data_IF_374080115944
#
_entry.id   IF_374080115944
#
_cell.length_a   1.000
_cell.length_b   1.000
_cell.length_c   1.000
_cell.angle_alpha   90.00
_cell.angle_beta   90.00
_cell.angle_gamma   90.00
#
_symmetry.space_group_name_H-M   'P 1'
#
loop_
_entity.id
_entity.type
_entity.pdbx_description
1 polymer ?
#
# COMPACT_ATOMS: atom_id res chain seq x y z
N UNK A 1 24.34 16.88 -10.88
CA UNK A 1 23.13 16.74 -10.96
C UNK A 1 21.72 15.75 -10.76
N UNK A 2 20.97 15.80 -10.79
CA UNK A 2 19.83 14.77 -10.26
C UNK A 2 19.76 14.01 -12.03
N UNK A 3 20.60 13.92 -12.89
CA UNK A 3 20.26 13.65 -14.20
C UNK A 3 21.57 12.65 -13.77
N UNK A 4 21.47 11.20 -14.14
CA UNK A 4 22.65 9.98 -14.08
C UNK A 4 23.49 10.09 -15.69
N UNK A 5 23.23 11.00 -16.52
CA UNK A 5 24.09 10.93 -17.77
C UNK A 5 24.95 12.12 -17.62
N UNK A 6 25.87 11.37 -17.52
CA UNK A 6 27.17 12.41 -17.76
C UNK A 6 27.40 12.93 -19.17
N UNK A 7 27.05 14.25 -19.21
CA UNK A 7 27.02 14.92 -20.40
C UNK A 7 28.17 15.91 -21.06
N UNK A 8 29.45 15.64 -19.64
CA UNK A 8 30.54 16.29 -20.08
C UNK A 8 32.22 15.53 -20.53
N UNK A 9 31.12 14.93 -21.71
CA UNK A 9 32.00 13.77 -22.32
C UNK A 9 31.68 13.88 -24.19
N UNK A 10 33.06 13.20 -24.56
CA UNK A 10 32.53 13.30 -25.81
C UNK A 10 31.23 12.83 -25.96
N UNK A 11 30.69 13.42 -27.57
CA UNK A 11 31.03 14.63 -28.22
C UNK A 11 30.11 15.96 -27.59
N UNK A 12 29.54 15.65 -26.29
CA UNK A 12 29.24 17.01 -25.92
C UNK A 12 29.59 17.90 -25.06
N UNK A 13 30.57 17.44 -24.39
CA UNK A 13 31.81 18.55 -23.67
C UNK A 13 31.03 19.46 -22.83
N UNK A 14 29.92 19.40 -22.10
CA UNK A 14 29.08 20.58 -21.29
C UNK A 14 29.57 20.30 -20.05
N UNK A 15 30.46 21.35 -19.53
CA UNK A 15 31.28 21.72 -18.93
C UNK A 15 30.45 22.82 -17.95
N UNK A 16 29.00 22.95 -17.95
CA UNK A 16 28.47 23.66 -16.68
C UNK A 16 28.73 23.13 -15.08
N UNK A 17 29.40 24.35 -14.30
CA UNK A 17 29.57 23.90 -13.24
C UNK A 17 28.39 24.96 -12.38
N UNK A 18 27.44 24.70 -11.54
CA UNK A 18 26.89 25.26 -10.69
C UNK A 18 27.79 26.86 -9.48
N UNK A 19 28.55 25.87 -9.07
CA UNK A 19 29.68 26.72 -8.07
C UNK A 19 30.13 27.75 -8.82
N UNK A 20 30.30 28.35 -9.97
CA UNK A 20 30.95 29.55 -10.37
C UNK A 20 29.58 30.37 -10.74
N UNK A 21 28.67 30.65 -10.49
CA UNK A 21 27.59 31.12 -10.47
C UNK A 21 27.05 31.76 -11.68
N UNK A 22 27.43 31.38 -12.72
CA UNK A 22 27.00 31.99 -14.12
C UNK A 22 25.56 31.94 -14.54
N UNK A 23 24.86 32.26 -14.51
CA UNK A 23 23.01 32.76 -14.28
C UNK A 23 22.86 33.04 -16.07
N UNK A 24 23.88 33.20 -17.11
CA UNK A 24 23.46 33.91 -18.10
C UNK A 24 24.74 33.83 -19.12
N UNK A 25 24.73 33.75 -20.50
CA UNK A 25 25.27 33.41 -21.38
C UNK A 25 24.92 34.86 -22.34
N UNK A 26 26.33 35.42 -22.04
CA UNK A 26 26.37 37.20 -22.87
C UNK A 26 27.18 36.96 -24.25
N UNK A 27 25.95 37.17 -24.94
CA UNK A 27 26.25 36.84 -26.71
C UNK A 27 26.91 37.78 -27.27
N UNK A 28 28.50 38.44 -27.22
CA UNK A 28 28.87 39.50 -28.23
C UNK A 28 28.47 40.11 -29.38
N UNK A 29 28.03 41.22 -29.71
CA UNK A 29 27.71 41.86 -30.85
C UNK A 29 29.19 41.93 -32.08
N UNK A 30 28.78 40.71 -33.23
CA UNK A 30 30.00 41.03 -34.13
C UNK A 30 31.14 39.86 -33.71
N UNK A 31 30.73 38.83 -33.06
CA UNK A 31 31.56 37.52 -32.57
C UNK A 31 30.38 36.19 -33.17
N UNK A 32 31.34 35.59 -33.57
CA UNK A 32 30.37 34.22 -33.56
C UNK A 32 30.19 33.45 -32.78
N UNK A 33 29.09 32.63 -32.29
CA UNK A 33 28.58 31.73 -31.46
C UNK A 33 29.07 30.53 -31.67
N UNK A 34 29.45 29.69 -30.30
CA UNK A 34 29.85 29.06 -29.96
C UNK A 34 28.71 27.78 -29.72
N UNK A 35 28.86 26.62 -30.36
CA UNK A 35 28.36 25.77 -29.60
C UNK A 35 28.08 25.26 -28.44
N UNK A 36 29.21 25.15 -27.99
CA UNK A 36 29.40 24.88 -26.81
C UNK A 36 29.08 26.45 -25.31
N UNK A 37 28.41 27.82 -25.78
CA UNK A 37 27.87 28.60 -25.56
C UNK A 37 26.14 28.37 -25.33
N UNK A 38 25.79 27.40 -26.58
CA UNK A 38 24.59 27.18 -26.25
C UNK A 38 23.92 26.14 -25.80
N UNK A 39 25.02 24.63 -25.74
CA UNK A 39 25.16 24.13 -24.46
C UNK A 39 25.04 24.62 -23.12
N UNK A 40 25.86 25.21 -22.44
CA UNK A 40 25.71 26.15 -21.27
C UNK A 40 24.70 27.01 -21.10
N UNK A 41 24.13 27.31 -22.30
CA UNK A 41 22.67 28.27 -22.09
C UNK A 41 21.70 27.22 -21.65
N UNK A 42 21.31 26.14 -22.08
CA UNK A 42 20.46 25.18 -22.13
C UNK A 42 20.57 24.19 -20.70
N UNK A 43 22.11 24.26 -19.96
CA UNK A 43 22.19 23.25 -18.78
C UNK A 43 21.85 24.92 -17.93
N UNK A 44 22.15 25.98 -17.79
CA UNK A 44 21.80 27.42 -17.04
C UNK A 44 20.68 26.97 -16.77
N UNK A 45 19.45 27.13 -17.86
CA UNK A 45 18.07 27.06 -18.04
C UNK A 45 17.57 26.18 -17.59
N UNK A 46 18.08 24.75 -17.66
CA UNK A 46 17.72 23.58 -16.61
C UNK A 46 17.93 23.46 -15.65
N UNK A 47 19.02 24.11 -14.97
CA UNK A 47 19.42 23.88 -13.59
C UNK A 47 18.49 24.99 -12.92
N UNK A 48 17.96 25.77 -13.47
CA UNK A 48 17.40 26.78 -13.03
C UNK A 48 15.49 26.26 -12.61
N UNK A 49 15.53 25.23 -13.49
CA UNK A 49 14.09 24.75 -13.66
C UNK A 49 14.02 23.34 -12.93
N UNK A 50 15.18 22.87 -12.65
CA UNK A 50 15.52 22.23 -11.32
C UNK A 50 15.54 22.51 -10.19
N UNK A 51 16.00 23.63 -9.66
CA UNK A 51 16.20 24.22 -8.51
C UNK A 51 14.66 24.26 -8.10
N UNK A 52 13.82 25.16 -9.18
CA UNK A 52 12.38 25.95 -9.11
C UNK A 52 11.84 24.51 -8.64
N UNK A 53 11.73 22.83 -9.36
CA UNK A 53 11.05 21.81 -9.32
C UNK A 53 11.84 21.63 -8.05
N UNK A 54 12.74 20.83 -8.00
CA UNK A 54 13.04 20.82 -6.34
C UNK A 54 12.61 21.14 -4.94
N UNK A 55 12.17 22.41 -5.57
CA UNK A 55 12.00 23.40 -3.98
C UNK A 55 10.46 22.80 -3.49
N UNK A 56 9.84 22.80 -4.49
CA UNK A 56 8.11 22.20 -4.74
C UNK A 56 8.05 20.85 -4.59
N UNK A 57 8.76 19.73 -5.62
CA UNK A 57 8.64 18.71 -5.61
C UNK A 57 9.35 17.85 -5.25
N UNK A 58 8.83 16.60 -4.72
CA UNK A 58 10.04 15.66 -4.72
C UNK A 58 10.42 14.72 -5.89
N UNK A 59 11.57 13.76 -5.69
CA UNK A 59 11.27 13.18 -6.89
C UNK A 59 10.49 11.97 -7.13
N UNK A 60 10.00 11.46 -8.56
CA UNK A 60 8.93 10.60 -8.62
C UNK A 60 7.30 11.75 -8.11
N UNK A 61 7.29 12.84 -7.67
CA UNK A 61 6.13 13.08 -7.29
C UNK A 61 5.22 13.70 -8.82
N UNK A 62 3.76 13.31 -8.64
CA UNK A 62 2.88 12.94 -9.55
C UNK A 62 2.75 14.97 -9.82
N UNK A 63 2.68 15.71 -10.97
CA UNK A 63 2.79 17.14 -10.66
C UNK A 63 1.12 17.35 -11.71
N UNK A 64 1.30 16.63 -12.91
CA UNK A 64 0.14 16.78 -14.01
C UNK A 64 -0.62 15.05 -13.08
N UNK A 65 -2.03 15.04 -12.98
CA UNK A 65 -1.91 13.72 -12.11
C UNK A 65 -2.60 12.88 -13.65
N UNK A 66 -1.73 11.47 -13.68
CA UNK A 66 -2.51 10.39 -14.49
C UNK A 66 -3.01 9.57 -13.58
N UNK A 67 -4.56 8.86 -13.98
CA UNK A 67 -4.93 8.04 -13.02
C UNK A 67 -4.22 6.65 -13.42
N UNK A 68 -3.89 6.40 -11.71
CA UNK A 68 -3.25 4.96 -11.58
C UNK A 68 -4.87 4.19 -10.84
N UNK A 69 -4.79 2.65 -11.59
CA UNK A 69 -5.80 2.19 -11.31
C UNK A 69 -5.24 0.68 -10.53
N UNK A 70 -5.56 -0.17 -10.25
CA UNK A 70 -5.31 -1.47 -9.89
C UNK A 70 -6.68 -2.16 -10.16
N UNK A 71 -6.69 -3.27 -10.87
CA UNK A 71 -7.55 -4.53 -11.31
C UNK A 71 -6.48 -5.92 -10.80
N UNK A 72 -7.50 -6.14 -9.63
CA UNK A 72 -7.23 -7.89 -9.26
C UNK A 72 -8.17 -8.12 -9.73
N UNK A 73 -9.03 -8.10 -10.72
CA UNK A 73 -9.72 -8.88 -11.34
C UNK A 73 -9.57 -8.22 -12.45
N UNK A 74 -8.02 -8.81 -13.74
CA UNK A 74 -8.16 -8.40 -14.70
C UNK A 74 -8.25 -10.00 -15.36
N UNK A 75 -9.69 -10.08 -16.49
CA UNK A 75 -10.08 -11.34 -16.48
C UNK A 75 -9.33 -11.85 -18.14
N UNK A 76 -8.64 -12.64 -18.44
CA UNK A 76 -8.49 -13.27 -19.64
C UNK A 76 -8.60 -14.69 -19.94
N UNK A 77 -8.75 -14.48 -21.11
CA UNK A 77 -9.02 -15.58 -22.02
C UNK A 77 -8.04 -16.44 -23.13
N UNK A 78 -7.40 -17.57 -22.75
CA UNK A 78 -6.10 -18.10 -23.33
C UNK A 78 -7.10 -18.79 -24.67
N UNK A 79 -6.16 -18.41 -25.94
CA UNK A 79 -7.16 -19.15 -27.29
C UNK A 79 -5.33 -19.66 -27.77
N UNK A 80 -6.09 -20.32 -28.81
CA UNK A 80 -4.83 -21.31 -29.54
C UNK A 80 -4.23 -20.72 -30.21
N UNK A 81 -2.88 -21.05 -30.88
CA UNK A 81 -1.96 -20.19 -30.80
C UNK A 81 -1.74 -20.40 -32.59
N UNK A 82 -2.71 -20.91 -33.22
CA UNK A 82 -2.87 -21.14 -34.82
C UNK A 82 -4.76 -21.09 -34.76
N UNK A 83 -4.91 -20.30 -35.85
CA UNK A 83 -6.64 -20.52 -36.28
C UNK A 83 -6.13 -21.05 -37.71
N UNK A 84 -6.77 -21.77 -37.94
CA UNK A 84 -7.08 -22.82 -39.63
C UNK A 84 -5.52 -22.30 -40.25
N UNK A 85 -4.69 -22.76 -39.12
CA UNK A 85 -3.47 -22.71 -39.90
C UNK A 85 -2.30 -21.64 -39.41
N UNK A 86 -2.73 -20.59 -39.27
CA UNK A 86 -2.41 -19.16 -39.26
C UNK A 86 -2.06 -18.92 -38.16
N UNK A 87 -1.23 -18.84 -37.52
CA UNK A 87 -0.73 -18.01 -36.54
C UNK A 87 -1.26 -17.13 -35.54
N UNK A 88 -2.02 -16.78 -34.71
CA UNK A 88 -2.63 -15.65 -34.16
C UNK A 88 -1.66 -14.90 -33.63
N UNK A 89 -0.62 -15.17 -33.87
CA UNK A 89 0.49 -13.54 -33.51
C UNK A 89 0.84 -13.04 -34.22
N UNK A 90 0.62 -13.23 -35.68
CA UNK A 90 0.44 -12.72 -37.25
C UNK A 90 -0.06 -11.03 -36.77
N UNK A 91 -1.45 -11.47 -36.01
CA UNK A 91 -2.66 -10.16 -36.18
C UNK A 91 -2.69 -9.85 -34.79
N UNK A 92 -2.23 -10.17 -33.54
CA UNK A 92 -2.34 -9.91 -31.93
C UNK A 92 -3.11 -8.69 -31.84
N UNK A 93 -1.34 -7.94 -32.64
CA UNK A 93 -1.46 -6.26 -32.47
C UNK A 93 -2.65 -5.56 -32.80
N UNK A 94 -3.13 -5.99 -33.85
CA UNK A 94 -4.69 -4.97 -34.31
C UNK A 94 -6.10 -5.74 -33.43
N UNK A 95 -6.02 -6.79 -32.55
CA UNK A 95 -7.30 -7.20 -31.95
C UNK A 95 -7.19 -6.18 -30.63
N UNK A 96 -5.93 -5.36 -30.02
CA UNK A 96 -6.09 -4.57 -29.10
C UNK A 96 -7.02 -3.45 -29.17
N UNK A 97 -8.16 -3.46 -28.30
CA UNK A 97 -9.67 -2.57 -28.64
C UNK A 97 -10.48 -2.85 -29.39
N UNK A 98 -10.22 -3.86 -30.27
CA UNK A 98 -11.80 -4.58 -30.75
C UNK A 98 -12.70 -4.98 -30.16
N UNK A 99 -13.75 -5.29 -30.33
CA UNK A 99 -15.29 -5.60 -29.44
C UNK A 99 -14.86 -7.19 -30.12
N UNK A 100 -14.80 -8.00 -29.36
CA UNK A 100 -15.03 -9.39 -29.54
C UNK A 100 -15.95 -10.38 -29.34
N UNK A 101 -16.71 -11.11 -29.56
CA UNK A 101 -18.19 -12.22 -29.46
C UNK A 101 -17.82 -13.63 -29.85
N UNK A 102 -18.29 -14.02 -28.53
CA UNK A 102 -17.85 -15.60 -28.48
C UNK A 102 -18.99 -16.44 -29.46
N UNK A 103 -18.94 -17.33 -30.37
CA UNK A 103 -20.09 -17.86 -31.33
C UNK A 103 -20.71 -18.97 -30.52
N UNK A 104 -20.55 -19.34 -29.34
CA UNK A 104 -21.46 -20.35 -28.93
C UNK A 104 -22.26 -19.67 -27.46
N UNK A 105 -21.06 -18.72 -26.71
CA UNK A 105 -21.42 -17.99 -25.75
C UNK A 105 -22.84 -16.97 -25.69
N UNK A 106 -22.73 -16.19 -27.20
CA UNK A 106 -22.78 -14.99 -27.37
C UNK A 106 -22.37 -13.46 -26.00
N UNK A 107 -21.09 -13.77 -25.56
CA UNK A 107 -21.22 -13.17 -24.79
C UNK A 107 -20.16 -12.31 -25.56
N UNK A 108 -19.92 -10.96 -25.47
CA UNK A 108 -19.43 -9.89 -25.76
C UNK A 108 -18.02 -9.06 -25.14
N UNK A 109 -16.99 -8.94 -25.68
CA UNK A 109 -15.88 -8.53 -24.45
C UNK A 109 -15.00 -7.30 -25.51
N UNK A 110 -14.21 -6.50 -24.76
CA UNK A 110 -13.59 -5.72 -25.33
C UNK A 110 -11.96 -6.40 -24.99
N UNK A 111 -11.31 -6.09 -25.84
CA UNK A 111 -9.74 -6.45 -25.85
C UNK A 111 -8.95 -5.19 -24.92
N UNK A 112 -8.28 -5.40 -24.10
CA UNK A 112 -7.55 -4.55 -23.29
C UNK A 112 -6.25 -4.58 -23.73
N UNK A 113 -5.39 -5.76 -23.83
CA UNK A 113 -3.86 -5.79 -23.38
C UNK A 113 -3.79 -7.55 -24.05
N UNK A 114 -2.79 -8.11 -24.90
CA UNK A 114 -2.62 -9.24 -25.56
C UNK A 114 -0.89 -9.52 -24.79
N UNK A 115 -0.73 -10.70 -24.16
CA UNK A 115 0.05 -11.70 -23.96
C UNK A 115 0.35 -12.49 -25.16
N UNK A 116 1.75 -12.45 -25.43
CA UNK A 116 2.24 -13.40 -26.18
C UNK A 116 2.47 -14.90 -25.68
N UNK A 117 2.81 -15.47 -26.69
CA UNK A 117 3.09 -16.78 -26.06
C UNK A 117 4.20 -17.04 -25.92
N UNK A 118 5.63 -16.28 -26.45
CA UNK A 118 6.90 -16.50 -25.62
C UNK A 118 6.79 -16.00 -24.11
N UNK A 119 6.32 -14.52 -23.72
CA UNK A 119 5.75 -14.06 -22.50
C UNK A 119 5.40 -14.48 -21.77
N UNK A 120 3.99 -15.74 -21.77
CA UNK A 120 2.95 -16.56 -21.39
C UNK A 120 3.99 -17.48 -20.56
N UNK A 121 3.56 -17.05 -18.93
CA UNK A 121 3.97 -18.56 -18.27
C UNK A 121 3.26 -19.72 -18.38
N UNK A 122 1.73 -19.76 -19.26
CA UNK A 122 1.43 -20.85 -19.45
C UNK A 122 1.58 -21.31 -20.94
N UNK A 123 2.63 -20.61 -21.79
CA UNK A 123 2.88 -20.80 -23.23
C UNK A 123 1.33 -20.51 -24.15
N UNK A 124 0.97 -19.89 -23.89
CA UNK A 124 -0.90 -19.51 -24.62
C UNK A 124 -0.67 -18.22 -24.59
N UNK A 125 -0.55 -17.75 -25.59
CA UNK A 125 -1.43 -16.68 -26.37
C UNK A 125 -3.12 -15.93 -25.18
N UNK A 126 -2.50 -15.12 -24.64
CA UNK A 126 -3.54 -14.48 -23.69
C UNK A 126 -4.54 -13.36 -24.03
N UNK A 127 -5.09 -13.64 -24.09
CA UNK A 127 -6.37 -12.16 -24.09
C UNK A 127 -7.02 -11.57 -23.05
N UNK A 128 -6.22 -9.98 -22.51
CA UNK A 128 -6.60 -9.66 -21.45
C UNK A 128 -8.03 -8.98 -21.99
N UNK A 129 -9.12 -8.80 -21.35
CA UNK A 129 -10.61 -8.87 -22.13
C UNK A 129 -11.20 -7.81 -20.54
N UNK A 130 -12.48 -7.10 -20.88
CA UNK A 130 -13.22 -6.67 -20.53
C UNK A 130 -14.59 -6.81 -21.02
N UNK A 131 -14.80 -7.70 -20.32
CA UNK A 131 -16.98 -8.34 -20.46
C UNK A 131 -17.62 -6.83 -20.63
N UNK A 132 -18.52 -6.54 -21.78
CA UNK A 132 -19.65 -5.71 -21.66
C UNK A 132 -20.93 -6.43 -21.89
N UNK A 133 -21.33 -7.63 -22.06
CA UNK A 133 -22.53 -8.27 -22.64
C UNK A 133 -22.34 -8.96 -22.13
N UNK A 134 -23.22 -10.14 -20.84
CA UNK A 134 -23.38 -11.16 -20.93
C UNK A 134 -24.33 -12.42 -22.05
N UNK A 135 -23.86 -13.41 -22.26
CA UNK A 135 -24.95 -14.23 -23.53
C UNK A 135 -26.51 -13.84 -23.13
N UNK A 136 -26.88 -14.68 -24.32
CA UNK A 136 -28.03 -13.98 -24.92
C UNK A 136 -29.70 -15.11 -23.96
N UNK A 137 -28.69 -15.94 -22.94
CA UNK A 137 -29.38 -17.08 -22.43
C UNK A 137 -29.70 -15.96 -20.78
N UNK A 138 -29.35 -14.70 -20.35
CA UNK A 138 -29.09 -14.01 -19.74
C UNK A 138 -28.50 -14.59 -18.04
N UNK A 139 -27.23 -16.04 -18.45
CA UNK A 139 -26.73 -16.96 -17.52
C UNK A 139 -25.26 -17.19 -17.88
N UNK A 140 -24.88 -16.88 -18.97
CA UNK A 140 -23.49 -16.93 -19.53
C UNK A 140 -22.62 -15.70 -19.29
N UNK A 141 -21.98 -15.67 -18.78
CA UNK A 141 -21.26 -14.48 -17.86
C UNK A 141 -19.90 -14.63 -18.72
N UNK A 142 -19.31 -15.54 -18.96
CA UNK A 142 -18.22 -15.78 -20.04
C UNK A 142 -17.85 -16.70 -20.83
N UNK A 143 -16.81 -16.37 -21.56
CA UNK A 143 -16.38 -17.00 -22.61
C UNK A 143 -16.59 -18.96 -22.51
N UNK A 144 -17.39 -19.62 -23.27
CA UNK A 144 -17.25 -20.92 -22.57
C UNK A 144 -15.62 -21.68 -23.92
N UNK A 145 -14.99 -22.81 -23.05
CA UNK A 145 -14.20 -23.55 -23.64
C UNK A 145 -14.35 -24.04 -24.96
N UNK A 146 -12.97 -24.07 -26.02
CA UNK A 146 -13.14 -24.77 -27.15
C UNK A 146 -14.26 -23.51 -28.13
N UNK A 147 -14.58 -22.59 -27.51
CA UNK A 147 -15.54 -21.86 -28.78
C UNK A 147 -15.00 -20.92 -29.59
N UNK A 148 -15.12 -20.42 -30.71
CA UNK A 148 -14.89 -19.64 -31.82
C UNK A 148 -15.10 -18.19 -31.57
N UNK A 149 -13.77 -17.11 -31.05
CA UNK A 149 -14.46 -15.49 -31.18
C UNK A 149 -14.11 -14.90 -32.77
N UNK A 150 -15.01 -14.14 -32.67
CA UNK A 150 -15.27 -13.00 -34.04
C UNK A 150 -14.98 -11.74 -33.62
N UNK A 151 -14.45 -10.81 -34.90
CA UNK A 151 -13.96 -9.53 -34.36
C UNK A 151 -15.28 -8.75 -34.89
N UNK A 152 -15.35 -7.22 -34.60
CA UNK A 152 -16.41 -6.64 -35.04
C UNK A 152 -15.95 -5.46 -36.46
N UNK A 153 -14.36 -5.66 -36.33
CA UNK A 153 -13.90 -5.22 -37.63
C UNK A 153 -13.37 -5.97 -38.03
N UNK A 154 -12.57 -5.18 -39.59
CA UNK A 154 -11.72 -6.34 -40.26
C UNK A 154 -10.35 -5.86 -39.93
N UNK A 155 -9.60 -7.37 -40.01
CA UNK A 155 -8.63 -7.49 -39.25
C UNK A 155 -7.66 -7.99 -40.22
N UNK A 156 -6.82 -6.89 -40.74
CA UNK A 156 -6.13 -7.15 -41.92
C UNK A 156 -4.05 -7.39 -41.84
N UNK A 157 -4.08 -8.61 -42.34
CA UNK A 157 -2.62 -9.15 -41.73
C UNK A 157 -1.81 -9.06 -43.19
N UNK A 158 -0.61 -8.69 -43.17
CA UNK A 158 -0.04 -9.05 -44.73
C UNK A 158 -1.01 -8.52 -46.21
N UNK A 159 -1.26 -9.43 -46.75
CA UNK A 159 -1.63 -9.38 -48.13
C UNK A 159 -3.43 -9.77 -47.80
N UNK A 160 -3.73 -10.36 -46.78
CA UNK A 160 -5.33 -11.00 -45.87
C UNK A 160 -6.10 -9.89 -45.47
N UNK A 161 -7.11 -10.39 -45.04
CA UNK A 161 -7.87 -9.94 -44.43
C UNK A 161 -9.66 -10.52 -43.96
N UNK A 162 -9.11 -10.79 -42.50
CA UNK A 162 -10.46 -11.64 -41.86
C UNK A 162 -11.44 -10.53 -41.66
N UNK A 163 -12.54 -10.91 -42.13
CA UNK A 163 -14.06 -9.91 -42.51
C UNK A 163 -14.11 -9.63 -40.94
N UNK A 164 -15.35 -8.39 -40.83
CA UNK A 164 -15.82 -8.29 -39.51
C UNK A 164 -16.59 -9.44 -39.46
N UNK A 165 -16.94 -9.94 -38.05
CA UNK A 165 -17.45 -10.92 -37.86
C UNK A 165 -17.12 -12.65 -38.38
N UNK A 166 -16.40 -12.53 -39.13
CA UNK A 166 -15.55 -13.92 -39.43
C UNK A 166 -15.00 -14.34 -37.94
N UNK A 167 -14.91 -15.35 -37.78
CA UNK A 167 -14.26 -16.00 -36.87
C UNK A 167 -12.47 -16.09 -36.99
N UNK A 168 -11.35 -15.39 -35.97
CA UNK A 168 -10.33 -15.42 -35.92
C UNK A 168 -9.64 -16.38 -35.18
N UNK A 169 -9.94 -16.62 -33.93
CA UNK A 169 -9.23 -17.40 -33.21
C UNK A 169 -10.46 -18.48 -32.78
N UNK A 170 -10.03 -19.62 -31.68
CA UNK A 170 -10.64 -20.60 -30.87
C UNK A 170 -10.37 -20.16 -29.51
N UNK A 171 -10.99 -20.11 -28.69
CA UNK A 171 -10.38 -20.33 -26.66
C UNK A 171 -10.12 -21.89 -27.05
N UNK A 172 -9.23 -21.72 -25.85
CA UNK A 172 -8.76 -23.28 -25.53
C UNK A 172 -9.78 -24.35 -25.13
N UNK A 173 -9.58 -26.03 -25.48
CA UNK A 173 -10.78 -26.17 -25.35
C UNK A 173 -10.85 -26.83 -23.95
N UNK A 174 -9.95 -26.55 -23.56
CA UNK A 174 -10.32 -26.51 -21.53
C UNK A 174 -9.60 -25.75 -20.76
N UNK A 175 -10.34 -25.06 -19.48
CA UNK A 175 -9.69 -23.86 -19.03
C UNK A 175 -9.35 -23.13 -19.50
N UNK A 176 -9.80 -21.88 -20.36
CA UNK A 176 -9.82 -20.85 -21.35
C UNK A 176 -9.45 -19.56 -20.75
N UNK A 177 -10.34 -19.76 -19.72
CA UNK A 177 -11.25 -18.62 -18.70
C UNK A 177 -9.28 -18.16 -17.42
N UNK A 178 -8.94 -17.44 -16.98
CA UNK A 178 -8.32 -17.20 -16.19
C UNK A 178 -8.82 -15.29 -15.69
N UNK A 179 -8.06 -15.41 -14.49
CA UNK A 179 -8.06 -14.14 -13.77
C UNK A 179 -6.87 -13.91 -13.20
N UNK A 180 -6.23 -12.47 -14.27
CA UNK A 180 -4.91 -12.16 -13.81
C UNK A 180 -5.00 -10.95 -12.66
N UNK A 181 -3.95 -10.27 -12.48
CA UNK A 181 -4.25 -9.00 -11.98
C UNK A 181 -3.18 -8.06 -12.69
N UNK A 182 -3.42 -6.36 -12.62
CA UNK A 182 -2.59 -5.44 -13.14
C UNK A 182 -2.90 -3.86 -12.73
N UNK A 183 -1.87 -3.12 -12.89
CA UNK A 183 -1.92 -1.78 -13.14
C UNK A 183 -1.77 -1.50 -13.68
N UNK A 184 -2.31 -0.17 -14.10
CA UNK A 184 -2.45 0.96 -15.43
C UNK A 184 -2.57 2.09 -14.97
N UNK A 185 -1.79 3.36 -15.73
CA UNK A 185 -1.41 3.92 -15.54
C UNK A 185 -2.01 4.78 -16.62
N UNK A 186 -2.96 6.34 -16.13
CA UNK A 186 -3.19 6.88 -17.42
C UNK A 186 -2.15 7.97 -17.57
N UNK A 187 -2.14 9.16 -19.02
CA UNK A 187 -1.38 10.29 -19.05
C UNK A 187 -1.24 11.06 -18.20
N UNK A 188 0.04 11.32 -17.46
CA UNK A 188 -0.13 12.66 -17.11
C UNK A 188 1.55 12.80 -16.66
N UNK A 189 1.93 14.29 -16.04
CA UNK A 189 3.62 14.72 -15.55
C UNK A 189 4.06 14.42 -14.42
N UNK A 190 5.36 13.88 -14.86
CA UNK A 190 5.75 13.62 -13.26
C UNK A 190 7.31 14.29 -13.07
N UNK A 191 7.79 14.54 -11.94
CA UNK A 191 8.85 15.09 -11.53
C UNK A 191 9.77 14.12 -11.58
N UNK A 192 10.88 13.74 -12.71
CA UNK A 192 11.71 13.26 -12.15
C UNK A 192 12.97 13.34 -12.55
N UNK A 193 13.98 13.22 -12.23
CA UNK A 193 15.42 13.98 -12.02
C UNK A 193 15.71 15.15 -12.53
N UNK A 194 15.03 15.85 -12.36
CA UNK A 194 14.58 17.38 -12.27
C UNK A 194 14.17 18.09 -13.69
N UNK A 195 13.40 17.08 -13.97
CA UNK A 195 12.65 17.27 -15.17
C UNK A 195 11.01 17.01 -15.30
N UNK A 196 10.61 17.99 -15.96
CA UNK A 196 8.64 17.61 -16.06
C UNK A 196 8.28 16.32 -16.75
N UNK A 197 8.43 15.17 -16.79
CA UNK A 197 8.54 14.03 -17.87
C UNK A 197 7.41 13.52 -18.00
N UNK A 198 6.92 13.47 -19.16
CA UNK A 198 5.61 13.17 -19.53
C UNK A 198 5.75 11.31 -19.39
N UNK A 199 4.44 10.75 -18.74
CA UNK A 199 4.26 9.14 -18.66
C UNK A 199 2.85 8.91 -19.53
N UNK A 200 2.96 7.95 -20.68
CA UNK A 200 1.92 8.04 -21.53
C UNK A 200 1.38 6.73 -21.05
N UNK A 201 0.10 6.40 -21.26
CA UNK A 201 -0.91 5.83 -20.78
C UNK A 201 -0.57 4.17 -21.07
N UNK A 202 -0.33 3.39 -19.84
CA UNK A 202 0.53 2.20 -19.89
C UNK A 202 -0.09 0.89 -18.79
N UNK A 203 -0.30 -0.07 -19.42
CA UNK A 203 -0.87 -1.29 -18.31
C UNK A 203 0.31 -1.93 -18.05
N UNK A 204 0.73 -2.32 -16.93
CA UNK A 204 1.46 -3.42 -16.58
C UNK A 204 0.78 -4.59 -15.87
N UNK A 205 1.36 -5.67 -16.71
CA UNK A 205 0.69 -7.24 -15.78
C UNK A 205 1.62 -7.46 -14.82
N UNK A 206 0.82 -7.43 -13.57
CA UNK A 206 1.35 -7.91 -12.09
C UNK A 206 1.56 -9.86 -12.00
N UNK A 207 0.80 -10.36 -12.03
CA UNK A 207 0.40 -11.84 -12.20
C UNK A 207 -0.54 -12.38 -12.99
N UNK A 208 -0.08 -12.95 -14.50
CA UNK A 208 -0.84 -13.52 -15.15
C UNK A 208 -2.04 -14.21 -15.01
N UNK A 209 -2.05 -14.80 -14.18
CA UNK A 209 -3.67 -15.58 -13.70
C UNK A 209 -3.73 -16.13 -12.42
N UNK A 210 -3.06 -14.73 -11.33
CA UNK A 210 -3.72 -14.76 -10.38
C UNK A 210 -4.10 -13.27 -10.06
N UNK A 211 -5.18 -13.68 -9.04
CA UNK A 211 -5.41 -12.24 -8.53
C UNK A 211 -4.91 -12.13 -7.14
N UNK A 212 -3.54 -12.59 -6.46
CA UNK A 212 -2.97 -12.10 -5.03
C UNK A 212 -1.71 -11.83 -5.54
N UNK A 213 -1.39 -10.54 -6.26
CA UNK A 213 -0.14 -10.20 -6.51
C UNK A 213 0.55 -9.77 -5.30
N UNK A 214 1.94 -9.95 -5.33
CA UNK A 214 2.91 -9.06 -4.08
C UNK A 214 3.83 -8.64 -4.44
N UNK A 215 4.12 -7.54 -5.10
CA UNK A 215 4.74 -6.66 -5.67
C UNK A 215 5.26 -4.91 -5.24
N UNK A 216 6.15 -4.47 -5.28
CA UNK A 216 6.25 -3.21 -5.66
C UNK A 216 6.49 -2.56 -6.98
N UNK A 217 5.40 -1.09 -7.48
CA UNK A 217 5.17 -0.92 -8.22
C UNK A 217 5.40 0.26 -8.51
N UNK A 218 6.55 0.56 -9.74
CA UNK A 218 6.69 2.00 -9.81
C UNK A 218 7.04 2.25 -11.18
N UNK A 219 7.96 3.83 -11.33
CA UNK A 219 8.47 3.96 -12.55
C UNK A 219 10.16 3.04 -12.63
N UNK A 220 9.91 2.31 -13.81
CA UNK A 220 11.75 2.47 -14.15
C UNK A 220 11.82 3.77 -15.08
N UNK A 221 12.91 4.31 -14.95
CA UNK A 221 13.66 5.79 -15.60
C UNK A 221 14.86 5.24 -16.51
N UNK A 222 14.84 5.69 -17.42
CA UNK A 222 15.64 5.08 -18.47
C UNK A 222 16.39 6.52 -19.33
N UNK A 223 17.67 7.04 -19.11
CA UNK A 223 17.92 7.70 -20.15
C UNK A 223 18.47 7.52 -21.40
N UNK A 224 18.23 7.39 -22.50
CA UNK A 224 19.02 7.24 -23.38
C UNK A 224 19.51 8.94 -24.55
N UNK A 225 20.35 8.35 -25.34
CA UNK A 225 20.35 9.31 -26.31
C UNK A 225 19.93 8.94 -27.62
N UNK A 226 19.25 9.57 -28.45
CA UNK A 226 18.84 9.52 -29.88
C UNK A 226 19.41 10.41 -30.52
N UNK A 227 19.99 9.57 -31.74
CA UNK A 227 20.59 10.42 -32.99
C UNK A 227 20.16 10.45 -33.96
N UNK A 228 20.55 11.21 -34.97
CA UNK A 228 19.54 11.28 -36.19
C UNK A 228 19.81 10.20 -37.11
N UNK A 229 20.49 9.19 -36.66
CA UNK A 229 20.85 7.81 -37.53
C UNK A 229 19.75 6.59 -36.93
N UNK A 230 19.26 6.80 -35.72
CA UNK A 230 18.18 6.37 -35.16
C UNK A 230 16.57 7.20 -35.69
N UNK A 231 16.63 8.30 -35.16
CA UNK A 231 15.54 8.91 -35.84
C UNK A 231 15.39 10.30 -37.20
N UNK A 232 15.51 9.57 -38.04
CA UNK A 232 15.14 10.72 -39.42
C UNK A 232 14.41 11.47 -39.24
N UNK A 233 13.80 12.12 -38.31
CA UNK A 233 13.18 13.71 -37.75
C UNK A 233 13.99 14.33 -37.41
N UNK A 234 15.53 14.08 -36.83
CA UNK A 234 16.03 15.28 -36.23
C UNK A 234 17.34 15.63 -37.40
N UNK A 235 16.91 15.26 -38.84
CA UNK A 235 17.45 15.86 -39.77
C UNK A 235 17.55 17.08 -40.37
N UNK A 236 18.37 18.04 -40.90
CA UNK A 236 17.76 18.99 -41.23
C UNK A 236 16.58 18.95 -42.21
N UNK A 237 15.24 19.43 -42.50
CA UNK A 237 14.57 18.89 -43.11
C UNK A 237 14.45 20.50 -44.34
N UNK A 238 14.83 20.35 -45.68
CA UNK A 238 14.27 21.16 -46.37
C UNK A 238 13.52 21.17 -47.34
N UNK A 239 12.40 22.05 -47.75
CA UNK A 239 10.80 21.97 -48.37
C UNK A 239 10.71 20.70 -48.63
N UNK A 240 10.22 19.97 -47.47
CA UNK A 240 9.00 19.01 -47.44
C UNK A 240 10.12 17.58 -47.83
N UNK A 241 12.36 17.54 -48.33
CA UNK A 241 12.47 16.18 -47.85
C UNK A 241 13.36 16.08 -46.51
N UNK A 242 13.51 15.14 -46.42
CA UNK A 242 14.84 14.98 -45.73
C UNK A 242 15.66 14.79 -45.81
N UNK A 243 17.23 15.51 -44.92
CA UNK A 243 18.74 15.65 -45.82
C UNK A 243 19.22 14.90 -45.18
N UNK A 244 19.80 13.37 -45.72
CA UNK A 244 20.21 12.19 -44.85
C UNK A 244 21.39 12.99 -44.72
N UNK A 245 22.20 14.09 -45.59
CA UNK A 245 23.42 14.15 -45.40
C UNK A 245 24.10 15.02 -44.45
N UNK A 246 22.71 15.53 -43.49
CA UNK A 246 22.60 16.62 -42.19
C UNK A 246 22.14 16.13 -41.48
N UNK A 247 22.53 15.94 -40.53
CA UNK A 247 22.22 15.21 -39.02
C UNK A 247 22.19 16.08 -38.36
N UNK A 248 21.22 16.26 -37.45
CA UNK A 248 20.53 17.51 -36.60
C UNK A 248 21.51 16.69 -35.20
N UNK A 249 21.37 17.90 -33.76
CA UNK A 249 21.78 17.52 -32.67
C UNK A 249 20.87 15.84 -31.93
N UNK A 250 21.98 15.54 -31.08
CA UNK A 250 21.18 14.41 -30.85
C UNK A 250 20.38 14.88 -29.54
N UNK A 251 19.51 14.00 -29.21
CA UNK A 251 18.47 14.11 -28.27
C UNK A 251 18.64 13.45 -26.95
N UNK A 252 19.17 14.26 -25.86
CA UNK A 252 18.28 13.27 -24.29
C UNK A 252 17.14 12.81 -23.98
N UNK A 253 16.71 11.55 -24.05
CA UNK A 253 15.36 11.16 -24.05
C UNK A 253 15.15 10.60 -22.46
N UNK A 254 14.23 10.50 -21.74
CA UNK A 254 13.83 10.12 -20.73
C UNK A 254 12.73 9.37 -20.91
N UNK A 255 12.79 8.04 -21.03
CA UNK A 255 11.66 7.20 -21.09
C UNK A 255 11.45 6.93 -19.48
N UNK A 256 10.31 6.71 -19.32
CA UNK A 256 9.48 6.49 -17.98
C UNK A 256 8.45 5.16 -18.91
N UNK A 257 8.98 4.10 -18.17
CA UNK A 257 7.95 2.71 -17.94
C UNK A 257 7.54 1.91 -16.88
N UNK A 258 6.20 1.34 -16.85
CA UNK A 258 5.96 0.94 -15.51
C UNK A 258 6.52 -0.44 -15.16
N UNK A 259 7.29 -0.69 -14.02
CA UNK A 259 7.55 -1.72 -13.48
C UNK A 259 7.39 -2.29 -12.47
N UNK A 260 7.29 -3.95 -11.98
CA UNK A 260 7.50 -4.25 -10.86
C UNK A 260 8.59 -4.83 -10.07
N UNK A 261 8.64 -4.80 -9.23
CA UNK A 261 9.79 -5.88 -8.09
C UNK A 261 9.54 -6.23 -7.17
N UNK A 262 9.75 -7.32 -6.27
CA UNK A 262 10.23 -8.28 -5.66
C UNK A 262 9.76 -7.21 -4.76
N UNK A 263 8.52 -7.48 -3.37
CA UNK A 263 8.50 -6.51 -2.30
C UNK A 263 10.41 -6.51 -1.45
N UNK A 264 10.83 -7.82 -1.51
CA UNK A 264 12.75 -7.81 -0.78
C UNK A 264 13.76 -7.34 -1.74
N UNK A 265 13.26 -6.81 -3.04
CA UNK A 265 14.34 -6.10 -3.34
C UNK A 265 14.59 -4.75 -3.49
N UNK A 266 15.97 -4.37 -2.89
CA UNK A 266 15.63 -2.79 -2.45
C UNK A 266 16.77 -1.75 -3.41
N UNK A 267 17.02 -2.43 -4.60
CA UNK A 267 18.23 -2.23 -5.81
C UNK A 267 17.15 -0.48 -6.62
N UNK A 268 17.15 0.06 -5.68
CA UNK A 268 16.06 1.30 -6.18
C UNK A 268 16.70 2.69 -7.22
N UNK A 269 17.83 2.32 -7.91
CA UNK A 269 18.82 3.22 -8.48
C UNK A 269 18.06 3.95 -9.77
N UNK A 270 17.39 3.24 -10.55
CA UNK A 270 16.32 3.49 -11.32
C UNK A 270 14.66 3.53 -11.07
N UNK A 271 14.10 3.31 -10.30
CA UNK A 271 13.22 2.95 -9.88
C UNK A 271 12.44 3.61 -8.85
N UNK A 272 11.37 4.41 -9.25
CA UNK A 272 10.55 5.25 -8.50
C UNK A 272 9.20 4.70 -7.82
N UNK A 273 9.20 4.01 -6.47
CA UNK A 273 8.30 3.70 -5.97
C UNK A 273 6.42 4.52 -5.92
N UNK A 274 5.80 3.92 -6.94
CA UNK A 274 4.16 4.33 -6.72
C UNK A 274 3.15 3.94 -5.99
N UNK A 275 3.59 2.33 -6.05
CA UNK A 275 2.00 1.69 -5.16
C UNK A 275 2.93 0.61 -4.63
N UNK A 276 2.23 0.23 -3.53
CA UNK A 276 2.61 -1.58 -3.27
C UNK A 276 1.24 -2.52 -2.66
N UNK A 277 1.40 -3.54 -3.61
CA UNK A 277 0.29 -4.42 -3.45
C UNK A 277 1.14 -5.85 -2.34
N UNK A 278 -0.06 -6.19 -1.67
CA UNK A 278 0.66 -7.07 -0.77
C UNK A 278 -0.75 -8.40 -0.73
N UNK A 279 -0.36 -9.62 -1.17
CA UNK A 279 -1.77 -10.57 -1.37
C UNK A 279 -2.44 -10.96 -2.06
N UNK A 280 -2.38 -9.13 -2.92
CA UNK A 280 -3.55 -8.94 -3.80
C UNK A 280 -4.72 -7.56 -3.31
N UNK A 281 -3.64 -7.04 -2.31
CA UNK A 281 -4.28 -5.66 -0.86
C UNK A 281 -3.57 -4.58 -1.55
N UNK A 282 -4.02 -3.94 -1.66
CA UNK A 282 -3.25 -2.19 -2.35
C UNK A 282 -3.09 -1.56 -1.07
N UNK A 283 -1.76 -1.83 -0.54
CA UNK A 283 -1.23 -1.33 0.69
C UNK A 283 -1.06 -0.11 0.79
N UNK A 284 -0.01 0.70 -0.21
CA UNK A 284 0.03 2.08 -0.62
C UNK A 284 -0.19 2.70 -1.91
N UNK A 285 -0.85 4.06 -1.45
CA UNK A 285 -1.30 4.60 -2.86
C UNK A 285 -0.51 5.70 -2.42
N UNK A 286 0.39 6.50 -3.61
CA UNK A 286 1.16 7.54 -3.47
C UNK A 286 -0.22 8.80 -3.95
N UNK A 287 -1.16 9.00 -3.42
CA UNK A 287 -2.38 9.59 -4.17
C UNK A 287 -1.81 11.10 -4.15
N UNK A 288 -1.57 11.44 -3.46
CA UNK A 288 -1.05 12.95 -3.69
C UNK A 288 0.35 13.74 -3.92
N UNK A 289 0.54 14.64 -4.68
CA UNK A 289 2.27 15.07 -5.32
C UNK A 289 2.57 15.51 -3.69
N UNK A 290 4.02 14.82 -3.48
CA UNK A 290 4.65 15.10 -2.76
C UNK A 290 5.34 16.21 -2.85
N UNK A 291 4.98 17.08 -1.73
CA UNK A 291 5.61 18.73 -1.74
C UNK A 291 6.82 18.17 -0.89
N UNK A 292 7.84 19.46 -1.67
CA UNK A 292 9.57 19.52 -0.75
C UNK A 292 9.25 20.65 0.97
N UNK A 293 9.96 21.49 0.40
CA UNK A 293 9.90 22.51 1.16
C UNK A 293 8.72 23.26 1.75
N UNK A 294 7.61 22.92 0.91
CA UNK A 294 5.89 23.54 1.03
C UNK A 294 5.59 22.40 2.06
N UNK A 295 5.53 21.49 1.56
CA UNK A 295 4.92 20.55 2.52
C UNK A 295 5.31 20.81 4.24
N UNK A 296 6.93 21.17 4.36
CA UNK A 296 6.98 21.10 6.07
C UNK A 296 6.63 22.38 6.48
N UNK A 297 6.55 23.56 5.51
CA UNK A 297 6.00 24.63 5.97
C UNK A 297 4.47 24.79 6.05
N UNK A 298 3.46 24.00 4.97
CA UNK A 298 2.16 23.83 5.41
C UNK A 298 1.76 22.60 6.74
N UNK A 299 2.95 21.75 7.34
CA UNK A 299 2.79 20.85 8.14
C UNK A 299 3.03 21.54 9.34
N UNK A 300 4.13 22.51 9.50
CA UNK A 300 4.11 23.19 10.60
C UNK A 300 2.82 24.28 10.93
N UNK A 301 2.36 24.81 9.64
CA UNK A 301 0.87 25.32 9.91
C UNK A 301 0.28 24.50 11.09
N UNK A 302 -0.17 23.53 10.19
CA UNK A 302 -1.23 22.73 10.61
C UNK A 302 -1.03 22.74 11.97
N UNK A 303 0.15 22.12 12.34
CA UNK A 303 0.88 22.10 13.56
C UNK A 303 0.52 22.66 14.69
N UNK A 304 0.83 23.70 14.46
CA UNK A 304 0.90 25.16 15.04
C UNK A 304 -0.71 25.14 15.51
N UNK A 305 -1.60 25.50 14.61
CA UNK A 305 -2.82 25.77 14.35
C UNK A 305 -3.91 24.81 15.20
N UNK A 306 -3.70 23.42 14.98
CA UNK A 306 -4.46 22.35 15.21
C UNK A 306 -4.01 21.22 16.00
N UNK A 307 -2.23 21.20 16.63
CA UNK A 307 -1.53 20.37 16.95
C UNK A 307 -1.83 18.88 16.05
N UNK A 308 -2.06 17.57 17.08
CA UNK A 308 -2.35 16.30 16.53
C UNK A 308 -3.13 15.86 16.16
N UNK A 309 -4.58 15.47 15.20
CA UNK A 309 -5.52 15.05 15.84
C UNK A 309 -5.79 14.16 14.12
N UNK A 310 -7.02 12.96 13.89
CA UNK A 310 -7.57 12.38 13.51
C UNK A 310 -8.93 12.99 12.82
N UNK A 311 -8.60 12.48 11.51
CA UNK A 311 -9.78 13.04 10.92
C UNK A 311 -10.63 11.97 10.65
N UNK A 312 -9.94 10.75 10.54
CA UNK A 312 -10.70 9.66 10.63
C UNK A 312 -10.28 8.76 11.73
N UNK A 313 -10.56 8.02 12.38
CA UNK A 313 -9.81 7.89 14.04
C UNK A 313 -9.48 6.14 13.63
N UNK A 314 -8.49 5.67 13.74
CA UNK A 314 -7.65 4.39 13.76
C UNK A 314 -8.66 3.65 15.15
N UNK A 315 -9.43 2.31 14.56
CA UNK A 315 -10.11 1.28 15.43
C UNK A 315 -8.73 0.72 15.77
N UNK A 316 -8.31 0.32 16.97
CA UNK A 316 -7.65 -0.65 17.38
C UNK A 316 -8.22 -2.24 17.92
N UNK A 317 -7.93 -3.02 17.50
CA UNK A 317 -8.03 -4.42 17.87
C UNK A 317 -6.98 -5.34 18.77
N UNK A 318 -7.64 -5.69 19.36
CA UNK A 318 -6.42 -6.28 19.79
C UNK A 318 -6.61 -8.16 19.92
N UNK A 319 -5.91 -8.35 18.94
CA UNK A 319 -6.05 -10.17 18.97
C UNK A 319 -4.84 -11.13 18.83
N UNK A 320 -4.99 -12.15 19.45
CA UNK A 320 -3.93 -12.89 19.32
C UNK A 320 -3.17 -13.49 17.88
N UNK A 321 -1.54 -13.48 18.34
CA UNK A 321 -0.71 -13.33 17.43
C UNK A 321 -1.02 -14.98 16.68
N UNK A 322 -0.70 -16.35 17.37
CA UNK A 322 -1.12 -17.57 17.21
C UNK A 322 -2.12 -17.69 17.24
N UNK A 323 -3.01 -18.69 15.91
CA UNK A 323 -3.68 -19.23 16.24
C UNK A 323 -3.50 -20.71 16.28
N UNK A 324 -3.92 -21.08 17.45
CA UNK A 324 -3.83 -22.52 18.13
C UNK A 324 -5.04 -23.15 17.86
N UNK A 325 -5.79 -22.63 16.87
CA UNK A 325 -7.30 -23.53 16.83
C UNK A 325 -8.39 -23.93 17.92
N UNK A 326 -7.44 -23.57 19.08
CA UNK A 326 -8.68 -23.91 20.54
C UNK A 326 -9.38 -22.71 20.77
N UNK A 327 -10.08 -21.73 19.64
CA UNK A 327 -10.93 -20.61 20.16
C UNK A 327 -10.36 -19.72 20.17
N UNK A 328 -9.17 -19.62 20.73
CA UNK A 328 -8.29 -18.56 20.83
C UNK A 328 -7.99 -16.97 19.30
N UNK A 329 -8.96 -17.51 18.52
CA UNK A 329 -8.95 -16.45 17.34
C UNK A 329 -7.85 -15.98 16.77
N UNK A 330 -6.58 -16.56 16.97
CA UNK A 330 -5.28 -15.89 16.18
C UNK A 330 -5.70 -15.25 14.93
N UNK A 331 -4.62 -14.68 14.59
CA UNK A 331 -4.70 -14.01 12.80
C UNK A 331 -3.58 -14.78 12.28
N UNK A 332 -2.61 -15.31 12.73
CA UNK A 332 -1.18 -16.48 11.90
C UNK A 332 -1.41 -17.57 12.84
N UNK A 333 -1.58 -18.20 11.45
CA UNK A 333 -0.80 -20.18 11.86
C UNK A 333 0.66 -19.94 12.17
N UNK A 334 1.16 -21.25 13.07
CA UNK A 334 2.67 -21.83 13.53
C UNK A 334 3.53 -21.59 12.23
N UNK A 335 2.85 -21.97 11.04
CA UNK A 335 3.05 -21.86 9.64
C UNK A 335 3.71 -20.34 9.21
N UNK A 336 3.12 -19.58 9.38
CA UNK A 336 2.97 -18.40 8.99
C UNK A 336 3.84 -17.25 9.92
N UNK A 337 3.88 -16.30 9.14
CA UNK A 337 5.01 -15.61 9.66
C UNK A 337 3.93 -14.12 9.94
N UNK A 338 4.46 -13.42 10.53
CA UNK A 338 3.84 -11.61 11.49
C UNK A 338 4.11 -11.09 10.37
N UNK A 339 3.31 -10.07 9.98
CA UNK A 339 3.21 -9.19 9.17
C UNK A 339 5.12 -8.52 9.14
N UNK A 340 5.40 -8.29 10.42
CA UNK A 340 6.73 -8.14 10.95
C UNK A 340 7.72 -9.09 11.04
N UNK A 341 7.11 -10.03 10.08
CA UNK A 341 8.82 -11.13 10.14
C UNK A 341 8.67 -12.08 11.65
N UNK A 342 8.03 -12.11 12.31
CA UNK A 342 8.26 -12.95 14.01
C UNK A 342 7.75 -14.18 13.56
N UNK A 343 7.90 -14.96 14.54
CA UNK A 343 7.55 -16.07 14.60
C UNK A 343 6.21 -15.95 15.79
N UNK A 344 4.82 -16.30 15.07
CA UNK A 344 3.94 -16.34 15.94
C UNK A 344 3.66 -16.62 17.06
N UNK A 345 3.19 -16.69 18.12
CA UNK A 345 3.55 -17.25 19.80
C UNK A 345 2.47 -16.84 20.63
N UNK A 346 2.44 -17.82 21.57
CA UNK A 346 1.47 -17.19 23.06
C UNK A 346 1.41 -15.86 23.46
N UNK A 347 3.06 -15.81 23.54
CA UNK A 347 3.41 -14.51 24.15
C UNK A 347 3.52 -13.27 23.39
N UNK A 348 3.03 -13.11 22.14
CA UNK A 348 2.60 -11.82 21.16
C UNK A 348 1.08 -11.69 20.69
N UNK A 349 1.02 -10.76 20.80
CA UNK A 349 -0.23 -9.93 20.35
C UNK A 349 0.12 -9.50 19.00
N UNK A 350 -1.35 -9.71 18.64
CA UNK A 350 -1.06 -8.84 17.06
C UNK A 350 -2.16 -7.54 17.18
N UNK A 351 -2.14 -6.78 17.02
CA UNK A 351 -3.12 -5.32 17.09
C UNK A 351 -3.01 -4.68 15.86
N UNK A 352 -4.37 -4.87 15.89
CA UNK A 352 -5.12 -4.61 14.46
C UNK A 352 -5.53 -3.36 13.88
N UNK A 353 -4.71 -2.63 13.41
CA UNK A 353 -5.31 -1.03 13.18
C UNK A 353 -6.16 -0.57 12.18
N UNK A 354 -6.95 -0.20 11.82
CA UNK A 354 -8.23 0.04 10.95
C UNK A 354 -7.85 0.95 9.99
N UNK A 355 -7.82 0.97 8.66
CA UNK A 355 -7.38 2.11 7.87
C UNK A 355 -8.23 3.40 8.53
N UNK A 356 -7.07 4.59 8.37
CA UNK A 356 -7.69 5.83 8.70
C UNK A 356 -6.59 7.14 8.31
N UNK A 357 -7.05 8.10 9.65
CA UNK A 357 -6.46 9.40 8.50
C UNK A 357 -6.32 10.33 9.59
N UNK A 358 -4.86 10.59 10.00
CA UNK A 358 -4.46 11.16 10.99
C UNK A 358 -3.16 12.40 10.36
N UNK A 359 -3.52 13.83 11.02
CA UNK A 359 -2.20 14.71 11.31
C UNK A 359 -1.11 14.54 12.18
N UNK A 360 -0.11 13.90 12.14
CA UNK A 360 1.04 13.69 13.15
C UNK A 360 2.29 14.92 12.79
N UNK A 361 2.18 15.97 14.04
CA UNK A 361 3.08 17.18 13.25
C UNK A 361 2.98 18.12 12.06
N UNK A 362 1.71 17.90 11.88
CA UNK A 362 1.20 18.29 10.92
C UNK A 362 0.94 17.58 9.33
N UNK A 363 1.82 16.64 9.66
CA UNK A 363 1.96 15.69 8.59
C UNK A 363 1.05 14.70 8.43
N UNK A 364 0.28 14.66 6.95
CA UNK A 364 -0.92 13.32 6.64
C UNK A 364 -0.35 12.38 7.02
N UNK A 365 -1.03 11.44 7.38
CA UNK A 365 -0.40 10.21 7.63
C UNK A 365 -2.16 9.40 7.37
N UNK A 366 -1.91 8.46 6.35
CA UNK A 366 -3.28 7.72 5.73
C UNK A 366 -2.85 6.35 5.63
N UNK A 367 -3.58 5.25 6.19
CA UNK A 367 -3.83 3.98 5.74
C UNK A 367 -4.98 3.50 5.11
N UNK A 368 -4.78 2.91 3.88
CA UNK A 368 -5.81 2.43 3.39
C UNK A 368 -6.11 0.90 3.79
N UNK A 369 -5.71 0.11 3.84
CA UNK A 369 -5.68 -1.45 4.44
C UNK A 369 -5.64 -1.69 6.48
N UNK A 370 -5.90 -2.57 6.68
CA UNK A 370 -5.67 -2.55 7.91
C UNK A 370 -4.30 -3.32 8.11
N UNK A 371 -3.63 -2.79 9.19
CA UNK A 371 -2.18 -3.12 9.33
C UNK A 371 -1.90 -3.94 10.67
N UNK A 372 -1.05 -4.56 10.56
CA UNK A 372 -0.94 -5.63 12.43
C UNK A 372 1.04 -5.05 12.83
N UNK A 373 0.44 -4.95 14.07
CA UNK A 373 1.60 -4.48 14.71
C UNK A 373 2.22 -5.75 16.11
N UNK A 374 2.96 -6.37 16.06
CA UNK A 374 3.28 -7.23 17.33
C UNK A 374 4.05 -6.40 18.36
N UNK A 375 3.04 -6.88 19.25
CA UNK A 375 2.97 -6.16 20.49
C UNK A 375 3.33 -7.59 21.92
N UNK A 376 4.49 -7.69 22.61
CA UNK A 376 5.05 -8.46 23.36
C UNK A 376 3.74 -8.15 25.17
N UNK A 377 2.93 -9.43 25.11
CA UNK A 377 2.09 -9.33 26.34
C UNK A 377 3.14 -9.36 27.60
N UNK A 378 1.99 -8.37 28.47
CA UNK A 378 2.61 -8.33 29.59
C UNK A 378 2.78 -9.23 30.29
N UNK A 379 3.77 -9.47 30.95
CA UNK A 379 3.65 -11.12 31.83
C UNK A 379 4.31 -10.57 33.22
N UNK A 380 5.00 -9.54 33.55
CA UNK A 380 5.58 -9.07 34.53
C UNK A 380 4.21 -9.37 36.10
N UNK A 381 4.41 -10.50 36.75
CA UNK A 381 3.51 -10.28 37.92
C UNK A 381 3.74 -9.09 38.90
N UNK A 382 3.45 -8.75 39.69
CA UNK A 382 4.27 -8.01 40.73
C UNK A 382 3.25 -8.98 42.19
N UNK A 383 3.51 -10.30 42.63
CA UNK A 383 3.64 -10.59 44.05
C UNK A 383 3.56 -9.68 45.05
N UNK A 384 2.03 -9.46 45.88
CA UNK A 384 2.04 -8.56 46.78
C UNK A 384 1.94 -9.64 47.87
N UNK A 385 2.62 -9.66 48.84
CA UNK A 385 2.80 -10.59 50.00
C UNK A 385 1.82 -10.11 50.91
N UNK A 386 1.11 -10.83 52.14
CA UNK A 386 0.57 -10.37 53.10
C UNK A 386 -0.59 -9.53 53.03
N UNK A 387 -1.30 -9.03 51.60
CA UNK A 387 -2.55 -8.06 51.44
C UNK A 387 -3.36 -8.85 52.95
N UNK A 388 -3.86 -7.26 53.73
CA UNK A 388 -4.75 -7.93 54.86
C UNK A 388 -6.08 -7.94 54.46
N UNK A 389 -7.20 -8.62 53.73
CA UNK A 389 -8.29 -9.06 54.07
C UNK A 389 -8.82 -9.45 54.99
N UNK A 390 -9.32 -7.87 55.21
CA UNK A 390 -10.41 -7.65 56.57
C UNK A 390 -11.92 -8.69 55.73
N UNK A 391 -11.75 -9.55 57.10
CA UNK A 391 -13.08 -10.22 56.73
C UNK A 391 -14.54 -10.26 58.04
N UNK A 392 -15.22 -9.60 57.80
CA UNK A 392 -16.53 -9.29 58.80
C UNK A 392 -17.28 -10.35 58.26
N UNK A 393 -17.92 -10.87 59.50
CA UNK A 393 -18.89 -12.00 59.52
C UNK A 393 -20.17 -11.92 60.73
N UNK A 394 -21.28 -11.54 60.21
CA UNK A 394 -22.46 -11.97 61.45
C UNK A 394 -22.85 -10.70 62.08
N UNK A 395 -23.95 -10.79 62.57
CA UNK A 395 -24.16 -9.16 63.42
C UNK A 395 -23.43 -9.02 64.19
N UNK A 396 -22.94 -7.45 64.16
CA UNK A 396 -22.62 -7.18 65.56
C UNK A 396 -23.13 -7.21 67.01
N UNK A 397 -22.83 -7.17 68.05
CA UNK A 397 -23.65 -7.18 69.38
C UNK A 397 -22.60 -6.06 70.22
N UNK A 398 -23.42 -4.72 69.73
CA UNK A 398 -23.03 -3.56 70.90
C UNK A 398 -22.88 -3.47 72.39
N UNK A 399 -21.54 -3.94 72.72
CA UNK A 399 -21.74 -3.59 74.12
C UNK A 399 -20.97 -2.42 74.46
N UNK A 400 -21.46 -1.95 76.08
CA UNK A 400 -20.69 -0.86 76.51
C UNK A 400 -20.79 -0.98 78.01
N UNK A 401 -19.68 -0.20 78.57
CA UNK A 401 -18.36 -0.23 79.50
C UNK A 401 -17.60 -1.81 79.66
N UNK A 402 -17.27 -1.58 78.37
CA UNK A 402 -16.44 -3.27 78.47
C UNK A 402 -14.66 -3.14 79.51
N UNK A 403 -14.50 -4.26 79.73
CA UNK A 403 -13.19 -4.48 80.72
C UNK A 403 -12.60 -4.83 80.21
N UNK A 404 -11.51 -4.89 79.73
CA UNK A 404 -10.56 -6.24 79.07
C UNK A 404 -10.84 -6.48 77.41
N UNK A 405 -9.86 -6.93 77.31
CA UNK A 405 -9.99 -7.58 75.78
C UNK A 405 -9.95 -9.07 75.52
N UNK A 406 -10.99 -9.98 74.73
CA UNK A 406 -10.77 -10.66 74.70
C UNK A 406 -9.82 -11.54 73.55
N UNK A 407 -8.79 -12.27 74.02
CA UNK A 407 -7.65 -13.20 73.23
C UNK A 407 -8.20 -13.82 72.05
N UNK A 408 -8.28 -12.81 70.64
CA UNK A 408 -8.57 -13.37 69.46
C UNK A 408 -7.87 -14.04 68.74
N UNK A 409 -7.21 -15.14 68.43
CA UNK A 409 -6.67 -15.62 67.63
C UNK A 409 -7.11 -16.86 66.20
N UNK A 410 -6.24 -16.81 64.91
CA UNK A 410 -6.59 -17.77 64.30
C UNK A 410 -7.10 -19.13 64.47
N UNK A 411 -8.18 -19.70 64.81
CA UNK A 411 -8.65 -21.02 65.04
C UNK A 411 -8.48 -21.05 66.86
N UNK A 412 -8.83 -19.89 66.91
CA UNK A 412 -8.72 -20.35 68.79
C UNK A 412 -10.99 -19.91 68.94
N UNK A 413 -11.18 -20.52 69.90
CA UNK A 413 -12.70 -20.62 70.65
C UNK A 413 -13.12 -20.00 71.36
N UNK A 414 -12.65 -18.93 71.22
CA UNK A 414 -12.97 -17.28 72.11
C UNK A 414 -14.63 -17.65 72.48
N UNK A 415 -14.84 -17.99 73.84
CA UNK A 415 -16.42 -17.78 74.49
C UNK A 415 -16.74 -16.87 75.41
N UNK A 416 -17.73 -15.95 75.33
CA UNK A 416 -17.96 -14.95 76.11
C UNK A 416 -19.17 -15.79 76.95
N UNK A 417 -19.18 -15.70 78.48
CA UNK A 417 -20.64 -16.01 79.18
C UNK A 417 -21.73 -14.85 78.96
N UNK A 418 -22.47 -15.27 78.85
CA UNK A 418 -23.45 -14.07 78.58
C UNK A 418 -24.14 -14.46 80.18
N UNK A 419 -25.00 -13.45 81.07
CA UNK A 419 -25.11 -13.75 82.65
C UNK A 419 -26.25 -13.31 82.49
N UNK A 420 -26.97 -13.54 83.67
CA UNK A 420 -28.49 -12.81 84.01
C UNK A 420 -28.59 -11.49 84.56
N UNK A 421 -27.44 -10.99 84.78
CA UNK A 421 -27.30 -9.93 85.66
C UNK A 421 -25.81 -8.96 84.90
N UNK A 422 -26.26 -7.48 85.57
CA UNK A 422 -25.35 -6.49 84.84
C UNK A 422 -24.25 -6.41 86.40
N UNK A 423 -22.75 -6.51 85.70
CA UNK A 423 -21.63 -6.06 86.29
C UNK A 423 -22.22 -5.62 87.78
N UNK A 424 -21.67 -6.80 89.03
CA UNK A 424 -21.49 -6.25 90.03
C UNK A 424 -22.08 -6.86 91.14
N UNK A 425 -22.40 -7.77 90.40
CA UNK A 425 -23.22 -9.26 91.79
C UNK A 425 -22.92 -10.66 91.00
N UNK A 426 -22.92 -11.48 91.97
CA UNK A 426 -22.51 -12.90 91.95
C UNK A 426 -24.26 -13.31 90.50
N UNK A 427 -24.05 -13.52 89.32
CA UNK A 427 -25.36 -13.94 88.36
C UNK A 427 -24.69 -15.08 88.35
N UNK A 428 -25.80 -16.01 87.69
CA UNK A 428 -25.94 -17.01 86.77
C UNK A 428 -25.84 -16.70 85.59
N UNK A 429 -24.52 -18.21 84.97
CA UNK A 429 -24.90 -18.35 83.48
C UNK A 429 -26.30 -18.51 82.54
N UNK A 430 -26.26 -17.29 81.78
CA UNK A 430 -27.51 -17.61 80.80
C UNK A 430 -27.17 -18.64 79.51
N UNK A 431 -26.04 -18.62 79.11
CA UNK A 431 -25.74 -18.73 77.65
C UNK A 431 -24.02 -18.36 77.15
N UNK A 432 -23.76 -19.53 76.27
CA UNK A 432 -22.46 -18.96 75.84
C UNK A 432 -22.16 -18.24 73.92
N UNK A 433 -21.33 -17.68 74.12
CA UNK A 433 -21.20 -16.81 73.07
C UNK A 433 -19.87 -16.79 72.34
N UNK A 434 -19.90 -17.44 70.84
CA UNK A 434 -19.16 -17.45 70.16
C UNK A 434 -18.09 -16.08 69.96
N UNK A 435 -17.44 -15.87 69.74
CA UNK A 435 -16.62 -14.60 69.37
C UNK A 435 -15.77 -14.44 68.40
N UNK A 436 -15.78 -14.38 67.09
CA UNK A 436 -15.34 -14.11 66.20
C UNK A 436 -14.31 -12.94 65.87
N UNK A 437 -14.99 -12.20 66.11
CA UNK A 437 -14.06 -10.53 65.83
C UNK A 437 -14.59 -9.42 67.28
N UNK A 438 -13.42 -8.52 67.45
CA UNK A 438 -13.51 -7.27 68.81
C UNK A 438 -13.24 -6.00 68.82
N UNK A 439 -14.16 -5.09 68.29
CA UNK A 439 -13.59 -4.28 67.75
C UNK A 439 -14.11 -3.10 68.98
N UNK A 440 -13.50 -2.30 69.22
CA UNK A 440 -13.65 -0.91 69.36
C UNK A 440 -14.42 -0.06 68.03
N UNK A 441 -15.93 0.36 68.91
CA UNK A 441 -16.45 1.40 67.60
C UNK A 441 -16.24 2.89 68.37
N UNK A 442 -15.03 3.33 67.80
CA UNK A 442 -14.75 4.60 68.27
C UNK A 442 -14.53 5.29 69.44
N UNK A 443 -13.22 5.53 70.34
CA UNK A 443 -13.66 6.41 71.24
C UNK A 443 -13.74 6.05 72.64
N UNK A 444 -13.53 6.16 73.91
CA UNK A 444 -13.61 5.35 74.64
C UNK A 444 -15.16 6.35 75.31
N UNK A 445 -16.07 5.71 75.33
CA UNK A 445 -17.32 6.56 75.81
C UNK A 445 -17.10 7.20 77.34
N UNK A 446 -17.83 8.34 77.52
CA UNK A 446 -17.36 9.49 78.46
C UNK A 446 -18.99 9.80 78.83
N UNK A 447 -20.29 9.97 77.96
CA UNK A 447 -21.76 10.02 77.99
C UNK A 447 -22.26 9.94 77.14
N UNK A 448 -23.78 9.77 77.37
CA UNK A 448 -24.91 9.76 76.80
C UNK A 448 -24.83 10.83 75.08
N UNK A 449 -23.62 11.20 75.02
CA UNK A 449 -23.73 12.51 73.90
C UNK A 449 -22.37 12.10 73.01
N UNK A 450 -21.89 10.98 73.08
CA UNK A 450 -21.11 10.03 72.17
C UNK A 450 -21.43 9.33 71.45
N UNK A 451 -22.51 8.89 71.73
CA UNK A 451 -22.82 7.89 70.79
C UNK A 451 -23.93 7.89 69.12
#
# INVERSE_FOLDING_TARGET
MPQETNLNVSPYFDDFDKDKNFYRVLFKPGSPVQARELSTLQSILQNQIEQFGTHFFKEGSKVIPGQLSYDNNFTCIQVEDSFLGIPVSLYSDQLVGLRVTGARSGVTATIKKILSKVDSDRDNLTLYIKYEKSGDDFATEKFSDGESLSANQDIVYGASVIAANEPFANTLAFGANATGSAMSIGEGVYFVRGTFAQVQNETLILDQYSATPSYRIGFNVQEDFISADEDPSLNDNASGFTNFAAPGADRLEIKISLSKKALDDTNDQNFIEIARVEQGQLQTFVKDTQYNLINDTLAQRTFDESGNYYVKPFEVFMKESLNDQIGNKGIYTSEQKTAQGNIPSDDLLALQISPGKAYIKGYKVERISTAFLDVPKARTTKTIEQEAVTYETGSPIIVNNIFGSPSLGIGTTATVALLDKRRGGSGSEIGLARLYDFKAQSGSFVNATTQ
#
